data_IF_890231086480
#
_entry.id   IF_890231086480
#
_cell.length_a   1.000
_cell.length_b   1.000
_cell.length_c   1.000
_cell.angle_alpha   90.00
_cell.angle_beta   90.00
_cell.angle_gamma   90.00
#
_symmetry.space_group_name_H-M   'P 1'
#
loop_
_entity.id
_entity.type
_entity.pdbx_description
1 polymer ?
#
# COMPACT_ATOMS: atom_id res chain seq x y z
N UNK A 1 15.30 -28.07 -7.58
CA UNK A 1 16.33 -27.26 -7.38
C UNK A 1 16.20 -26.59 -6.18
N UNK A 2 16.82 -26.77 -5.27
CA UNK A 2 16.76 -26.87 -3.80
C UNK A 2 17.05 -25.32 -3.94
N UNK A 3 16.10 -24.53 -3.55
CA UNK A 3 15.70 -23.44 -3.21
C UNK A 3 17.03 -22.67 -1.62
N UNK A 4 18.02 -22.89 -2.00
CA UNK A 4 18.99 -22.14 -0.60
C UNK A 4 18.21 -21.23 0.24
N UNK A 5 17.44 -21.24 1.30
CA UNK A 5 16.92 -20.81 1.67
C UNK A 5 17.52 -20.75 3.11
N UNK A 6 18.37 -19.17 3.75
CA UNK A 6 19.19 -19.69 4.81
C UNK A 6 18.55 -18.94 5.77
N UNK A 7 18.10 -19.63 6.96
CA UNK A 7 17.11 -19.25 8.20
C UNK A 7 18.11 -18.46 9.16
N UNK A 8 17.52 -17.41 9.80
CA UNK A 8 17.99 -16.13 10.74
C UNK A 8 17.54 -16.59 11.91
N UNK A 9 18.34 -16.67 13.12
CA UNK A 9 17.74 -16.69 14.46
C UNK A 9 19.11 -15.80 15.52
N UNK A 10 17.82 -14.65 16.26
CA UNK A 10 18.25 -13.85 17.31
C UNK A 10 18.02 -14.43 18.46
N UNK A 11 19.43 -14.19 19.46
CA UNK A 11 20.09 -14.23 20.85
C UNK A 11 19.27 -13.70 21.71
N UNK A 12 17.98 -12.25 21.08
CA UNK A 12 17.24 -11.27 21.97
C UNK A 12 18.18 -10.20 22.67
N UNK A 13 19.65 -10.51 22.34
CA UNK A 13 20.77 -9.24 22.91
C UNK A 13 20.68 -8.27 21.15
N UNK A 14 20.22 -8.78 20.01
CA UNK A 14 20.28 -8.04 18.96
C UNK A 14 21.44 -8.40 17.85
N UNK A 15 21.98 -9.99 18.33
CA UNK A 15 22.71 -10.59 17.19
C UNK A 15 22.17 -11.50 16.75
N UNK A 16 22.22 -11.30 15.50
CA UNK A 16 21.61 -12.66 14.78
C UNK A 16 22.95 -13.33 13.83
N UNK A 17 22.03 -15.03 13.87
CA UNK A 17 23.46 -15.67 13.61
C UNK A 17 22.61 -16.63 12.49
N UNK A 18 23.40 -17.00 11.79
CA UNK A 18 23.17 -18.00 10.80
C UNK A 18 22.76 -19.81 11.24
N UNK A 19 21.85 -20.17 10.92
CA UNK A 19 22.18 -22.21 11.15
C UNK A 19 23.47 -22.47 11.22
N UNK A 20 24.44 -22.01 10.57
CA UNK A 20 26.08 -22.55 11.08
C UNK A 20 26.29 -21.97 11.85
N UNK A 21 25.78 -21.16 13.13
CA UNK A 21 26.49 -20.71 14.16
C UNK A 21 27.43 -19.80 13.58
N UNK A 22 27.50 -18.82 12.74
CA UNK A 22 28.30 -17.81 12.22
C UNK A 22 27.33 -16.20 12.53
N UNK A 23 28.12 -15.54 12.75
CA UNK A 23 27.21 -14.20 12.93
C UNK A 23 26.92 -13.06 11.90
N UNK A 24 25.62 -12.78 11.34
CA UNK A 24 25.27 -12.59 10.29
C UNK A 24 25.63 -11.57 10.16
N UNK A 25 26.54 -10.10 11.05
CA UNK A 25 26.83 -9.00 10.88
C UNK A 25 28.21 -9.18 10.00
N UNK A 26 28.43 -10.40 8.76
CA UNK A 26 30.07 -10.35 7.97
C UNK A 26 29.33 -10.16 6.94
N UNK A 27 28.21 -10.01 6.38
CA UNK A 27 27.33 -10.00 5.36
C UNK A 27 27.88 -8.37 4.86
N UNK A 28 28.84 -7.34 4.13
CA UNK A 28 28.66 -6.36 3.51
C UNK A 28 27.66 -5.53 3.63
N UNK A 29 27.45 -4.43 4.60
CA UNK A 29 27.03 -3.87 4.64
C UNK A 29 26.73 -2.49 3.74
N UNK A 30 26.56 -2.63 2.69
CA UNK A 30 26.28 -1.66 1.33
C UNK A 30 26.57 -0.74 1.94
N UNK A 31 27.44 0.90 1.49
CA UNK A 31 26.93 1.70 1.96
C UNK A 31 25.71 2.36 2.04
N UNK A 32 24.95 2.64 2.99
CA UNK A 32 23.63 3.35 3.09
C UNK A 32 23.62 4.36 2.45
N UNK A 33 23.17 5.00 0.82
CA UNK A 33 23.51 6.72 0.81
C UNK A 33 21.77 6.93 1.02
N UNK A 34 22.03 7.63 2.51
CA UNK A 34 20.99 8.45 2.87
C UNK A 34 20.66 9.47 2.47
N UNK A 35 20.09 9.85 1.57
CA UNK A 35 20.10 11.10 0.95
C UNK A 35 19.12 12.06 1.40
N UNK A 36 19.72 13.30 2.65
CA UNK A 36 19.42 14.07 3.31
C UNK A 36 18.59 15.16 2.88
N UNK A 37 19.30 15.44 1.65
CA UNK A 37 18.22 16.47 0.34
C UNK A 37 18.18 15.96 -1.17
N UNK A 38 17.47 16.79 -1.56
CA UNK A 38 16.99 16.67 -3.16
C UNK A 38 18.21 16.18 -3.95
N UNK A 39 18.49 17.44 -3.36
CA UNK A 39 19.78 18.03 -4.11
C UNK A 39 21.12 16.96 -4.18
N UNK A 40 20.68 16.20 -3.42
CA UNK A 40 21.95 14.94 -3.53
C UNK A 40 21.64 14.06 -3.87
N UNK A 41 20.30 13.69 -4.13
CA UNK A 41 19.83 12.57 -5.42
C UNK A 41 20.14 13.09 -6.69
N UNK A 42 20.64 14.71 -7.27
CA UNK A 42 20.99 15.24 -8.26
C UNK A 42 21.87 14.63 -8.91
N UNK A 43 22.65 14.90 -7.83
CA UNK A 43 24.59 14.41 -7.46
C UNK A 43 24.79 13.36 -7.66
N UNK A 44 23.89 12.39 -7.04
CA UNK A 44 23.89 10.50 -7.33
C UNK A 44 23.95 10.17 -8.68
N UNK A 45 22.94 11.03 -9.16
CA UNK A 45 22.42 10.74 -10.49
C UNK A 45 23.18 10.75 -11.54
N UNK A 46 23.99 12.24 -11.55
CA UNK A 46 25.04 13.10 -12.11
C UNK A 46 25.91 12.01 -12.43
N UNK A 47 26.58 11.20 -11.11
CA UNK A 47 28.03 10.63 -11.05
C UNK A 47 27.48 9.03 -10.94
N UNK A 48 26.52 8.32 -10.87
CA UNK A 48 26.59 7.21 -11.33
C UNK A 48 26.15 6.75 -12.57
N UNK A 49 27.14 5.76 -13.21
CA UNK A 49 26.94 5.58 -14.99
C UNK A 49 26.06 4.25 -14.68
N UNK A 50 24.68 4.83 -14.67
CA UNK A 50 23.77 3.84 -14.38
C UNK A 50 23.32 3.11 -15.50
N UNK A 51 23.72 2.09 -15.64
CA UNK A 51 24.23 1.06 -17.12
C UNK A 51 23.54 0.04 -16.00
N UNK A 52 23.75 -0.02 -14.85
CA UNK A 52 23.28 -1.25 -14.07
C UNK A 52 21.23 -1.23 -13.97
N UNK A 53 20.72 -0.20 -13.78
CA UNK A 53 19.36 -0.17 -13.87
C UNK A 53 18.12 -0.50 -15.06
N UNK A 54 19.14 -0.60 -15.91
CA UNK A 54 18.40 -1.04 -17.19
C UNK A 54 17.83 -2.61 -17.37
N UNK A 55 18.03 -3.06 -16.51
CA UNK A 55 17.66 -4.77 -15.92
C UNK A 55 16.62 -5.04 -15.44
N UNK A 56 15.87 -4.38 -14.74
CA UNK A 56 14.93 -4.37 -14.26
C UNK A 56 13.71 -4.70 -15.67
N UNK A 57 13.15 -5.65 -16.12
CA UNK A 57 11.56 -5.40 -16.42
C UNK A 57 10.71 -5.73 -15.36
N UNK A 58 10.38 -4.57 -15.48
CA UNK A 58 9.44 -3.82 -14.27
C UNK A 58 8.09 -4.58 -15.19
N UNK A 59 6.99 -5.95 -15.15
CA UNK A 59 6.10 -5.97 -15.89
C UNK A 59 5.24 -4.90 -15.88
N UNK A 60 4.71 -4.57 -16.59
CA UNK A 60 3.78 -3.00 -16.99
C UNK A 60 2.76 -3.38 -15.94
N UNK A 61 3.01 -2.64 -15.24
CA UNK A 61 1.70 -3.20 -13.84
C UNK A 61 0.52 -2.24 -14.58
N UNK A 62 -0.58 -3.29 -15.06
CA UNK A 62 -1.60 -2.03 -16.06
C UNK A 62 -2.31 -1.41 -14.42
N UNK A 63 -2.15 0.04 -15.00
CA UNK A 63 -2.48 0.51 -13.54
C UNK A 63 -4.00 0.23 -14.09
N UNK A 64 -4.81 0.09 -12.47
CA UNK A 64 -6.49 -0.35 -12.70
C UNK A 64 -6.76 1.08 -12.51
N UNK A 65 -7.52 1.96 -13.22
CA UNK A 65 -7.90 2.95 -13.01
C UNK A 65 -8.89 3.29 -11.86
N UNK A 66 -8.27 4.27 -10.76
CA UNK A 66 -8.55 4.59 -9.21
C UNK A 66 -10.12 4.60 -9.90
N UNK A 67 -10.97 3.83 -8.77
CA UNK A 67 -12.49 4.24 -8.98
C UNK A 67 -12.55 5.76 -8.55
N UNK A 68 -13.92 5.86 -9.70
CA UNK A 68 -13.68 7.71 -9.76
C UNK A 68 -14.06 7.98 -8.24
N UNK A 69 -13.31 8.90 -7.43
CA UNK A 69 -13.95 8.94 -5.85
C UNK A 69 -14.80 10.62 -6.22
N UNK A 70 -15.68 10.13 -5.90
CA UNK A 70 -17.12 11.42 -6.27
C UNK A 70 -16.24 12.34 -4.97
N UNK A 71 -15.67 13.42 -5.25
CA UNK A 71 -15.29 14.33 -5.09
C UNK A 71 -14.90 15.18 -5.90
N UNK A 72 -15.91 15.81 -6.41
CA UNK A 72 -15.50 17.21 -6.96
C UNK A 72 -16.10 18.47 -6.05
N UNK A 73 -15.68 19.15 -6.21
CA UNK A 73 -15.84 20.21 -5.08
C UNK A 73 -16.91 21.03 -5.90
N UNK A 74 -17.61 21.03 -6.71
CA UNK A 74 -18.62 21.92 -7.62
C UNK A 74 -19.38 20.94 -7.81
N UNK A 75 -19.64 19.89 -8.04
CA UNK A 75 -20.89 19.07 -8.35
C UNK A 75 -21.60 18.35 -7.15
N UNK A 76 -22.72 18.47 -7.26
CA UNK A 76 -23.27 17.45 -6.30
C UNK A 76 -23.20 16.31 -7.02
N UNK A 77 -23.05 15.22 -5.60
CA UNK A 77 -22.57 13.98 -5.53
C UNK A 77 -23.99 13.11 -6.11
N UNK A 78 -23.79 12.60 -7.09
CA UNK A 78 -25.26 11.69 -7.79
C UNK A 78 -25.30 10.56 -7.73
N UNK A 79 -25.69 10.12 -6.74
CA UNK A 79 -25.19 8.33 -6.02
C UNK A 79 -26.63 7.83 -7.36
N UNK A 80 -26.11 6.74 -7.20
CA UNK A 80 -27.33 5.60 -8.25
C UNK A 80 -27.73 4.80 -6.83
N UNK A 81 -28.87 4.17 -7.52
CA UNK A 81 -29.48 3.20 -6.59
C UNK A 81 -28.47 1.92 -6.32
N UNK A 82 -27.53 1.31 -7.34
CA UNK A 82 -26.26 0.26 -7.06
C UNK A 82 -25.52 0.73 -6.41
N UNK A 83 -25.19 2.05 -6.07
CA UNK A 83 -24.46 2.79 -4.92
C UNK A 83 -25.21 2.53 -3.59
N UNK A 84 -26.37 3.18 -3.20
CA UNK A 84 -26.74 2.70 -2.15
C UNK A 84 -27.26 1.25 -1.95
N UNK A 85 -27.36 -0.06 -2.73
CA UNK A 85 -27.98 -1.24 -2.46
C UNK A 85 -26.25 -2.06 -1.69
N UNK A 86 -25.36 -1.27 -2.47
CA UNK A 86 -23.79 -1.66 -2.40
C UNK A 86 -23.64 -1.49 -0.63
N UNK A 87 -24.07 0.32 -0.36
CA UNK A 87 -23.73 0.43 1.08
C UNK A 87 -24.77 -0.34 2.30
N UNK A 88 -25.54 -0.53 1.64
CA UNK A 88 -27.04 -1.46 2.35
C UNK A 88 -26.43 -3.15 2.58
N UNK A 89 -25.95 -3.37 1.80
CA UNK A 89 -25.22 -4.77 1.63
C UNK A 89 -24.35 -4.95 2.61
N UNK A 90 -23.31 -4.02 2.89
CA UNK A 90 -22.25 -3.82 3.57
C UNK A 90 -22.41 -3.63 5.29
N UNK A 91 -23.68 -2.61 5.27
CA UNK A 91 -24.30 -2.76 6.51
C UNK A 91 -25.28 -3.59 6.85
N UNK A 92 -26.13 -4.34 6.47
CA UNK A 92 -26.85 -5.13 7.12
C UNK A 92 -26.49 -7.21 6.97
N UNK A 93 -25.79 -7.10 5.64
CA UNK A 93 -24.81 -8.07 5.72
C UNK A 93 -23.53 -8.76 6.12
N UNK A 94 -22.67 -7.48 6.09
CA UNK A 94 -21.28 -7.58 6.25
C UNK A 94 -21.43 -7.23 7.74
N UNK A 95 -22.39 -6.80 8.05
CA UNK A 95 -22.51 -6.11 9.82
C UNK A 95 -21.24 -5.03 9.61
N UNK A 96 -20.39 -4.37 8.55
CA UNK A 96 -19.91 -2.99 8.77
C UNK A 96 -20.71 -1.73 9.60
N UNK A 97 -19.48 -1.01 10.40
CA UNK A 97 -19.52 0.07 10.73
C UNK A 97 -20.27 1.52 9.58
N UNK A 98 -20.68 2.06 10.09
CA UNK A 98 -21.63 3.12 8.98
C UNK A 98 -20.40 3.78 8.41
N UNK A 99 -19.21 3.94 9.00
CA UNK A 99 -18.50 4.90 8.11
C UNK A 99 -17.32 3.89 7.32
N UNK A 100 -17.02 3.08 7.49
CA UNK A 100 -16.09 1.72 6.87
C UNK A 100 -17.07 1.85 5.59
N UNK A 101 -18.52 1.43 5.66
CA UNK A 101 -19.76 0.95 4.76
C UNK A 101 -19.94 1.73 3.81
N UNK A 102 -19.54 2.90 4.18
CA UNK A 102 -20.26 4.43 3.40
C UNK A 102 -18.32 4.46 2.65
N UNK A 103 -17.11 4.34 3.06
CA UNK A 103 -16.07 4.45 2.18
C UNK A 103 -16.03 3.36 1.37
N UNK A 104 -16.72 2.08 2.01
CA UNK A 104 -16.08 0.81 0.93
C UNK A 104 -17.57 0.73 -0.05
N UNK A 105 -18.31 1.70 -0.23
CA UNK A 105 -19.39 1.47 -1.23
C UNK A 105 -19.05 2.81 -2.04
N UNK A 106 -18.38 3.78 -1.72
CA UNK A 106 -17.98 5.40 -2.58
C UNK A 106 -19.00 6.02 -2.08
N UNK A 107 -19.51 6.09 -1.35
CA UNK A 107 -20.80 7.54 -0.71
C UNK A 107 -20.55 8.20 0.58
N UNK A 108 -20.98 9.50 0.62
CA UNK A 108 -20.25 10.33 1.85
C UNK A 108 -21.37 9.46 2.77
N UNK A 109 -20.78 9.57 3.66
CA UNK A 109 -21.18 9.03 5.15
C UNK A 109 -22.55 9.53 5.57
N UNK A 110 -22.53 11.16 5.51
CA UNK A 110 -23.44 11.42 5.44
C UNK A 110 -24.95 11.41 4.92
N UNK A 111 -25.11 10.85 3.73
CA UNK A 111 -26.16 10.88 2.97
C UNK A 111 -26.10 8.85 2.91
N UNK A 112 -25.36 8.39 3.24
CA UNK A 112 -25.33 7.18 3.51
C UNK A 112 -26.52 6.84 5.17
N UNK A 113 -26.31 7.50 5.64
CA UNK A 113 -26.71 7.25 7.16
C UNK A 113 -28.52 7.71 6.82
N UNK A 114 -28.91 8.52 6.16
CA UNK A 114 -29.84 8.82 5.60
C UNK A 114 -30.90 8.11 5.03
N UNK A 115 -30.06 6.82 4.54
CA UNK A 115 -30.65 5.70 3.46
C UNK A 115 -30.41 4.65 4.95
N UNK A 116 -29.85 4.15 5.85
CA UNK A 116 -30.05 3.76 6.72
C UNK A 116 -31.17 3.79 7.58
N UNK A 117 -31.47 5.62 7.89
CA UNK A 117 -32.76 5.34 8.69
C UNK A 117 -33.93 5.26 7.93
N UNK A 118 -33.94 4.92 6.56
CA UNK A 118 -35.24 4.32 6.35
C UNK A 118 -35.39 2.65 6.22
N UNK A 119 -34.67 2.21 6.66
CA UNK A 119 -34.42 0.78 7.16
C UNK A 119 -34.23 0.04 8.56
N UNK A 120 -34.58 0.98 9.51
CA UNK A 120 -34.78 1.23 10.84
C UNK A 120 -35.93 1.44 11.03
#
# INVERSE_FOLDING_TARGET
>A
MDSNITFYSEDGRGNIFYDKGNEATAYDESPSFCLKKITDLKKLVKNNTYSELHEIEVPDVRMKEASVKKERDTEYNVYTEKDRLLYLYFVFEKGMKNKQAAEAANVNPHTARKWKQKYQ
#
